data_IF_828835815383
#
_entry.id   IF_828835815383
#
_cell.length_a   1.000
_cell.length_b   1.000
_cell.length_c   1.000
_cell.angle_alpha   90.00
_cell.angle_beta   90.00
_cell.angle_gamma   90.00
#
_symmetry.space_group_name_H-M   'P 1'
#
loop_
_entity.id
_entity.type
_entity.pdbx_description
1 polymer ?
#
# COMPACT_ATOMS: atom_id res chain seq x y z
N UNK A 1 -27.92 1.78 -4.87
CA UNK A 1 -27.15 1.81 -5.76
C UNK A 1 -25.90 1.07 -5.56
N UNK A 2 -25.99 -0.55 -6.64
CA UNK A 2 -24.48 -1.32 -6.36
C UNK A 2 -23.48 -0.47 -6.08
N UNK A 3 -22.96 -0.51 -5.94
CA UNK A 3 -21.30 -0.39 -5.56
C UNK A 3 -20.49 -0.62 -6.95
N UNK A 4 -20.06 -0.38 -7.82
CA UNK A 4 -19.68 -1.28 -8.86
C UNK A 4 -17.69 -1.32 -8.16
N UNK A 5 -17.34 -2.45 -7.94
CA UNK A 5 -16.08 -2.33 -6.76
C UNK A 5 -15.36 -3.00 -8.07
N UNK A 6 -14.58 -2.51 -9.59
CA UNK A 6 -14.03 -3.30 -10.36
C UNK A 6 -12.26 -4.18 -9.56
N UNK A 7 -12.38 -5.23 -10.12
CA UNK A 7 -11.24 -5.94 -10.32
C UNK A 7 -9.71 -5.25 -10.69
N UNK A 8 -8.91 -5.30 -10.17
CA UNK A 8 -8.08 -4.36 -10.98
C UNK A 8 -6.51 -5.43 -11.25
N UNK A 9 -5.93 -5.39 -11.86
CA UNK A 9 -4.29 -5.92 -12.50
C UNK A 9 -3.13 -5.58 -12.05
N UNK A 10 -2.66 -6.16 -11.75
CA UNK A 10 -1.10 -6.06 -10.87
C UNK A 10 -0.26 -5.12 -12.16
N UNK A 11 0.07 -4.10 -12.59
CA UNK A 11 1.14 -3.58 -13.53
C UNK A 11 2.65 -3.99 -13.17
N UNK A 12 2.79 -4.91 -12.31
CA UNK A 12 4.35 -5.24 -11.30
C UNK A 12 3.72 -5.94 -10.15
N UNK A 13 5.13 -6.45 -9.37
CA UNK A 13 5.08 -7.04 -8.21
C UNK A 13 4.44 -5.44 -6.74
N UNK A 14 3.38 -6.48 -6.41
CA UNK A 14 2.56 -5.73 -5.20
C UNK A 14 3.01 -6.48 -4.27
N UNK A 15 3.79 -5.80 -3.26
CA UNK A 15 3.94 -6.16 -1.49
C UNK A 15 2.84 -6.28 -0.92
N UNK A 16 1.77 -7.08 0.32
CA UNK A 16 1.00 -7.16 1.03
C UNK A 16 0.72 -5.99 1.79
N UNK A 17 -0.43 -5.07 1.82
CA UNK A 17 -0.98 -4.35 3.11
C UNK A 17 0.38 -2.82 2.51
N UNK A 18 -0.33 -2.64 1.34
CA UNK A 18 0.74 -1.05 0.69
C UNK A 18 -0.28 -0.55 -0.27
N UNK A 19 0.35 0.76 -0.15
CA UNK A 19 -0.66 1.35 -1.15
C UNK A 19 -0.28 1.61 -2.62
N UNK A 20 -1.19 1.28 -3.30
CA UNK A 20 -1.19 1.28 -4.76
C UNK A 20 -1.79 2.68 -5.49
N UNK A 21 -1.15 2.47 -7.07
CA UNK A 21 -1.64 3.79 -7.54
C UNK A 21 -2.13 3.42 -9.06
N UNK A 22 -3.06 3.67 -9.73
CA UNK A 22 -3.34 3.21 -11.04
C UNK A 22 -2.20 4.05 -11.99
N UNK A 23 -1.81 2.84 -13.24
CA UNK A 23 -0.67 3.13 -13.92
C UNK A 23 -1.38 2.89 -15.06
N UNK A 24 -2.47 1.91 -15.53
CA UNK A 24 -3.54 1.58 -16.90
C UNK A 24 -4.61 1.69 -16.56
N UNK A 25 -4.93 1.58 -17.57
CA UNK A 25 -6.93 0.97 -17.54
C UNK A 25 -6.78 -0.25 -16.78
N UNK A 26 -8.01 -0.52 -15.70
CA UNK A 26 -7.99 -1.23 -14.38
C UNK A 26 -6.68 -1.86 -14.10
N UNK A 27 -5.70 -1.20 -14.03
CA UNK A 27 -4.15 -1.38 -13.50
C UNK A 27 -3.43 -0.58 -12.49
N UNK A 28 -3.22 -1.60 -11.78
CA UNK A 28 -2.52 -0.91 -10.58
C UNK A 28 -0.89 -0.89 -10.30
N UNK A 29 -0.27 -0.10 -9.95
CA UNK A 29 1.17 -0.56 -9.16
C UNK A 29 1.12 -0.64 -7.70
N UNK A 30 2.40 -0.97 -6.96
CA UNK A 30 2.77 0.18 -5.50
C UNK A 30 3.18 1.26 -5.80
N UNK A 31 2.95 2.01 -4.99
CA UNK A 31 3.09 3.51 -4.94
C UNK A 31 4.49 3.70 -4.61
N UNK A 32 5.30 4.29 -5.85
CA UNK A 32 6.73 4.37 -5.67
C UNK A 32 7.38 5.72 -5.63
N UNK A 33 6.31 6.69 -5.81
CA UNK A 33 6.96 8.03 -6.09
C UNK A 33 6.23 9.23 -4.92
N UNK A 34 6.40 10.04 -4.10
CA UNK A 34 5.67 11.05 -3.77
C UNK A 34 4.78 11.40 -4.30
N UNK A 35 4.71 11.68 -5.43
CA UNK A 35 3.72 11.96 -6.54
C UNK A 35 2.65 11.61 -7.40
N UNK A 36 2.50 10.28 -7.31
CA UNK A 36 1.61 9.47 -7.80
C UNK A 36 0.30 9.40 -6.33
N UNK A 37 -0.73 9.57 -7.06
CA UNK A 37 -1.66 9.78 -6.57
C UNK A 37 -1.93 8.47 -5.78
N UNK A 38 -2.60 8.42 -4.40
CA UNK A 38 -2.54 6.72 -3.79
C UNK A 38 -4.71 6.50 -4.17
N UNK A 39 -4.84 5.47 -4.54
CA UNK A 39 -6.03 5.23 -4.61
C UNK A 39 -6.58 4.09 -3.22
N UNK A 40 -5.73 3.63 -3.38
CA UNK A 40 -6.09 2.55 -2.30
C UNK A 40 -5.37 1.88 -1.83
N UNK A 41 -5.31 0.45 -0.72
CA UNK A 41 -4.52 -0.19 -0.37
C UNK A 41 -4.88 -1.76 -1.05
N UNK A 42 -3.94 -2.53 -1.49
CA UNK A 42 -3.86 -3.67 -1.66
C UNK A 42 -3.14 -4.43 -0.62
N UNK A 43 -4.35 -4.98 0.50
CA UNK A 43 -4.22 -5.76 1.72
C UNK A 43 -3.55 -7.33 1.84
N UNK A 44 -4.62 -7.76 1.03
CA UNK A 44 -3.89 -9.36 0.76
C UNK A 44 -4.52 -9.48 -1.17
N UNK A 45 -3.44 -10.02 -1.50
CA UNK A 45 -3.56 -10.29 -3.35
C UNK A 45 -4.29 -11.82 -3.48
N UNK A 46 -4.51 -11.88 -4.53
CA UNK A 46 -4.94 -13.43 -5.23
C UNK A 46 -3.45 -14.26 -4.27
N UNK A 47 -4.18 -15.09 -3.44
CA UNK A 47 -3.85 -16.57 -3.12
C UNK A 47 -2.99 -16.99 -4.24
N UNK A 48 -1.20 -16.81 -3.83
CA UNK A 48 -0.83 -17.68 -4.47
C UNK A 48 -0.56 -18.72 -3.82
N UNK A 49 -1.00 -20.53 -4.26
CA UNK A 49 -0.40 -21.31 -3.46
C UNK A 49 0.86 -21.78 -3.25
N UNK A 50 1.44 -22.34 -2.43
CA UNK A 50 2.81 -23.17 -1.83
C UNK A 50 2.92 -23.83 -3.13
N UNK A 51 3.76 -23.14 -3.69
CA UNK A 51 4.82 -23.99 -5.28
C UNK A 51 5.68 -25.36 -4.69
N UNK A 52 5.79 -26.12 -5.38
CA UNK A 52 6.18 -27.08 -5.55
C UNK A 52 7.44 -26.93 -4.76
N UNK A 53 8.65 -25.70 -4.91
CA UNK A 53 10.02 -24.52 -4.71
C UNK A 53 9.58 -24.31 -2.79
N UNK A 54 8.52 -24.03 -2.28
CA UNK A 54 8.17 -23.81 -1.76
C UNK A 54 8.29 -25.04 -0.37
N UNK A 55 7.72 -26.31 -0.94
CA UNK A 55 7.76 -27.80 -0.23
C UNK A 55 8.91 -28.23 -0.20
N UNK A 56 9.94 -27.53 -1.23
CA UNK A 56 11.27 -28.62 -1.44
C UNK A 56 12.03 -27.70 -0.89
N UNK A 57 11.91 -26.86 0.03
CA UNK A 57 12.76 -25.47 0.89
C UNK A 57 12.98 -24.53 0.31
N UNK A 58 12.42 -23.72 -0.63
CA UNK A 58 12.79 -22.86 -1.26
C UNK A 58 12.07 -21.16 -0.60
N UNK A 59 12.28 -20.12 -1.12
CA UNK A 59 11.66 -19.28 -0.84
C UNK A 59 10.01 -19.36 -1.45
N UNK A 60 8.77 -18.71 -0.56
CA UNK A 60 7.61 -18.62 -0.98
C UNK A 60 7.68 -17.08 -1.47
N UNK A 61 7.10 -16.76 -2.13
CA UNK A 61 6.57 -15.34 -2.64
C UNK A 61 5.77 -14.63 -1.86
N UNK A 62 5.66 -13.84 -0.71
CA UNK A 62 5.06 -13.37 -0.43
C UNK A 62 4.49 -11.75 -0.63
N UNK A 63 4.35 -11.99 -2.19
CA UNK A 63 3.33 -11.06 -2.92
C UNK A 63 2.16 -10.53 -2.75
N UNK A 64 1.38 -9.59 -2.91
CA UNK A 64 0.04 -9.33 -2.73
C UNK A 64 -0.50 -9.80 -4.00
N UNK A 65 0.23 -9.79 -5.27
CA UNK A 65 0.17 -9.81 -6.33
C UNK A 65 1.49 -10.12 -7.10
N UNK A 66 1.21 -10.84 -7.77
CA UNK A 66 2.65 -10.72 -9.45
C UNK A 66 2.33 -9.75 -10.28
N UNK A 67 2.85 -9.07 -11.16
CA UNK A 67 2.03 -8.48 -12.76
C UNK A 67 1.82 -8.94 -13.53
N UNK A 68 0.32 -8.88 -13.94
CA UNK A 68 -0.31 -10.02 -14.28
C UNK A 68 -1.63 -10.71 -13.95
N UNK A 69 -1.57 -10.61 -12.80
CA UNK A 69 -2.97 -11.24 -11.68
C UNK A 69 -3.61 -9.87 -11.45
N UNK A 70 -4.80 -11.25 -11.07
CA UNK A 70 -5.83 -9.73 -10.41
C UNK A 70 -5.54 -9.77 -9.63
N UNK A 71 -5.86 -8.58 -8.46
CA UNK A 71 -6.69 -8.40 -7.01
C UNK A 71 -7.81 -7.22 -6.79
N UNK A 72 -7.91 -7.66 -5.35
CA UNK A 72 -8.37 -6.98 -4.82
C UNK A 72 -8.01 -5.03 -4.58
N UNK A 73 -8.31 -3.82 -4.70
CA UNK A 73 -8.03 -2.55 -3.98
C UNK A 73 -9.12 -2.38 -3.21
N UNK A 74 -8.68 -1.69 -1.85
CA UNK A 74 -9.56 -1.61 -0.92
C UNK A 74 -9.14 0.23 -1.12
N UNK A 75 -10.59 0.87 -1.15
CA UNK A 75 -10.98 1.93 -1.53
C UNK A 75 -11.39 2.88 -0.56
N UNK A 76 -11.45 4.50 -0.94
CA UNK A 76 -12.43 5.13 0.32
C UNK A 76 -13.52 4.91 1.31
N UNK A 77 -13.27 5.42 2.47
CA UNK A 77 -14.04 4.52 3.27
C UNK A 77 -13.64 2.86 3.70
N UNK A 78 -12.95 2.20 3.52
CA UNK A 78 -12.45 1.30 3.49
C UNK A 78 -12.04 1.03 5.09
N UNK A 79 -11.99 0.33 5.89
CA UNK A 79 -10.64 0.39 6.99
C UNK A 79 -10.02 -1.26 6.62
N UNK A 80 -8.50 -0.74 6.58
CA UNK A 80 -7.72 -2.38 6.35
C UNK A 80 -6.41 -1.99 6.94
N UNK A 81 -5.20 -3.07 6.62
CA UNK A 81 -3.94 -2.54 7.55
C UNK A 81 -3.30 -2.37 6.74
N UNK A 82 -2.24 -1.64 6.61
CA UNK A 82 -1.21 -1.26 6.02
C UNK A 82 0.29 -1.45 6.50
N UNK A 83 1.09 -1.50 5.53
CA UNK A 83 2.47 -2.23 6.40
C UNK A 83 3.16 -0.84 7.01
N UNK A 84 3.25 -0.45 8.19
CA UNK A 84 4.57 0.92 8.75
C UNK A 84 5.54 0.95 8.21
N UNK A 85 6.37 1.59 7.84
CA UNK A 85 7.72 1.84 7.18
C UNK A 85 8.43 3.06 8.30
N UNK A 86 7.77 3.44 9.27
CA UNK A 86 8.01 4.35 10.54
C UNK A 86 7.08 4.05 11.79
N UNK A 87 7.41 5.04 12.35
CA UNK A 87 6.49 4.76 13.85
C UNK A 87 5.23 5.88 13.15
N UNK A 88 3.86 5.59 13.99
CA UNK A 88 2.48 5.94 13.19
C UNK A 88 1.95 6.47 14.44
N UNK A 89 1.70 7.54 15.06
CA UNK A 89 0.69 7.83 16.00
C UNK A 89 -1.09 8.24 15.55
N UNK A 90 -1.63 7.02 16.01
CA UNK A 90 -3.16 7.26 16.18
C UNK A 90 -3.74 8.67 15.78
N UNK A 91 -4.22 9.19 15.14
CA UNK A 91 -5.36 10.34 14.20
C UNK A 91 -3.65 10.81 13.01
N UNK A 92 -2.80 10.68 12.94
CA UNK A 92 -1.76 10.83 11.81
C UNK A 92 -2.77 10.88 10.28
N UNK A 93 -2.01 11.31 9.78
CA UNK A 93 -2.21 11.12 7.96
C UNK A 93 -0.87 10.66 7.44
N UNK A 94 -1.33 9.37 6.62
CA UNK A 94 -0.54 8.77 6.09
C UNK A 94 -0.35 8.78 5.23
N UNK A 95 1.21 8.79 4.08
CA UNK A 95 1.88 8.66 2.92
C UNK A 95 2.20 7.30 2.80
N UNK A 96 2.54 7.04 1.21
CA UNK A 96 3.36 6.22 1.00
C UNK A 96 4.44 6.43 1.10
N UNK A 97 5.18 5.42 1.99
CA UNK A 97 6.79 5.43 1.95
C UNK A 97 7.47 5.43 0.51
N UNK A 98 8.36 5.78 0.35
CA UNK A 98 8.78 5.78 -1.23
C UNK A 98 10.58 5.92 -0.83
N UNK A 99 11.33 6.43 -0.03
CA UNK A 99 12.68 6.34 0.27
C UNK A 99 13.58 5.41 -0.06
N UNK A 100 13.02 4.27 0.07
CA UNK A 100 13.83 2.30 -0.18
C UNK A 100 15.18 2.20 -0.84
N UNK A 101 16.01 2.20 -0.74
CA UNK A 101 16.88 1.52 -1.60
C UNK A 101 17.25 0.56 -0.92
N UNK A 102 18.03 -0.43 -2.16
CA UNK A 102 18.49 -1.96 -1.67
C UNK A 102 17.53 -3.06 -1.05
N UNK A 103 18.28 -3.16 0.51
CA UNK A 103 16.92 -3.95 1.41
C UNK A 103 16.24 -2.99 1.63
N UNK A 104 15.93 -1.43 1.97
CA UNK A 104 15.17 -1.37 2.30
C UNK A 104 13.97 -1.05 1.22
N UNK A 105 14.27 -1.72 0.45
CA UNK A 105 13.07 -0.96 -1.05
C UNK A 105 11.66 -1.92 -0.77
N UNK A 106 12.15 -3.02 0.15
CA UNK A 106 10.52 -3.48 0.29
C UNK A 106 9.68 -2.75 1.97
N UNK A 107 10.59 -1.76 2.29
CA UNK A 107 9.39 -0.69 2.62
C UNK A 107 8.62 0.38 2.17
N UNK A 108 9.01 0.37 0.68
CA UNK A 108 8.32 1.13 -0.33
C UNK A 108 6.85 0.54 -0.47
N UNK A 109 5.88 1.35 -0.76
CA UNK A 109 4.22 1.68 -0.37
C UNK A 109 4.35 1.40 0.80
N UNK A 110 4.24 1.07 1.76
CA UNK A 110 3.77 1.36 3.50
C UNK A 110 3.79 2.61 3.57
N UNK A 111 2.83 2.54 5.25
CA UNK A 111 2.56 3.89 5.31
C UNK A 111 3.69 4.81 6.57
N UNK A 112 3.58 5.75 6.34
CA UNK A 112 4.44 6.72 7.18
C UNK A 112 4.15 7.98 7.52
N UNK A 113 4.52 8.53 8.25
CA UNK A 113 3.43 9.88 8.65
C UNK A 113 3.72 11.11 7.55
N UNK A 114 3.12 12.06 7.24
CA UNK A 114 3.43 13.15 6.21
C UNK A 114 4.58 13.97 7.01
N UNK A 115 4.17 14.23 8.15
CA UNK A 115 5.19 14.95 8.91
C UNK A 115 4.51 16.47 9.17
N UNK A 116 5.33 17.03 9.54
CA UNK A 116 5.74 18.77 9.27
C UNK A 116 6.53 19.61 7.51
N UNK A 117 7.41 18.43 6.94
CA UNK A 117 7.98 18.58 6.09
C UNK A 117 6.97 19.96 4.84
N UNK A 118 7.40 20.61 4.84
CA UNK A 118 6.53 21.70 3.46
C UNK A 118 6.64 20.68 2.40
N UNK A 119 5.81 20.96 1.61
CA UNK A 119 5.25 20.10 0.28
C UNK A 119 3.80 19.65 -0.06
N UNK A 120 4.07 18.98 -1.25
CA UNK A 120 2.90 18.78 -1.30
C UNK A 120 2.76 17.19 -1.44
N UNK A 121 1.80 16.66 -0.50
CA UNK A 121 1.91 15.41 0.08
C UNK A 121 0.41 14.67 -0.76
N UNK A 122 0.63 13.34 -1.20
CA UNK A 122 -0.69 12.06 -1.41
C UNK A 122 -0.76 11.43 -0.37
N UNK A 123 -2.12 11.74 0.15
CA UNK A 123 -2.65 11.22 1.44
C UNK A 123 -3.32 9.95 1.09
N UNK A 124 -3.03 8.91 2.26
CA UNK A 124 -3.37 7.50 1.65
C UNK A 124 -4.62 7.63 2.67
N UNK A 125 -4.74 7.97 3.98
CA UNK A 125 -5.84 8.05 4.88
C UNK A 125 -5.21 8.36 6.45
N UNK A 126 -6.00 8.35 6.92
CA UNK A 126 -5.67 8.48 8.85
C UNK A 126 -5.44 7.13 9.17
N UNK A 127 -4.51 7.45 10.26
CA UNK A 127 -4.12 6.20 11.33
C UNK A 127 -4.81 5.87 12.39
N UNK A 128 -5.92 4.92 12.65
CA UNK A 128 -6.83 4.54 13.48
C UNK A 128 -5.84 4.00 15.23
N UNK A 129 -4.77 3.69 14.96
CA UNK A 129 -4.40 3.12 16.23
C UNK A 129 -2.46 3.55 15.97
N UNK A 130 -2.05 3.49 17.49
CA UNK A 130 -0.51 3.90 16.85
C UNK A 130 0.32 2.24 17.30
N UNK A 131 1.36 2.61 16.14
CA UNK A 131 2.24 1.48 15.61
C UNK A 131 3.90 1.93 15.36
N UNK A 132 4.63 0.99 15.67
CA UNK A 132 6.20 0.98 15.38
C UNK A 132 6.39 0.67 14.31
N UNK A 133 7.74 1.07 13.47
CA UNK A 133 7.96 0.52 12.75
C UNK A 133 8.51 -0.94 12.18
N UNK A 134 7.34 -1.54 11.05
CA UNK A 134 7.38 -3.07 10.21
C UNK A 134 5.88 -3.34 11.43
N UNK A 135 5.04 -3.18 11.95
CA UNK A 135 3.99 -2.99 12.42
C UNK A 135 2.96 -3.11 11.69
N UNK A 136 1.77 -3.82 11.79
CA UNK A 136 0.54 -3.11 10.86
C UNK A 136 -0.25 -2.26 11.06
N UNK A 137 -0.54 -1.10 10.48
CA UNK A 137 -1.14 0.05 10.99
C UNK A 137 -2.42 -0.32 10.46
N UNK A 138 -3.71 0.16 11.18
CA UNK A 138 -5.14 0.25 10.97
C UNK A 138 -5.44 1.06 10.03
N UNK A 139 -5.81 1.69 9.08
CA UNK A 139 -6.14 2.91 8.40
C UNK A 139 -7.34 3.03 7.63
N UNK A 140 -8.46 4.36 7.82
CA UNK A 140 -9.27 4.45 7.14
C UNK A 140 -8.88 5.05 5.95
N UNK A 141 -8.87 4.44 4.97
CA UNK A 141 -8.75 4.96 3.24
C UNK A 141 -9.30 6.13 2.82
N UNK A 142 -8.25 7.61 2.89
CA UNK A 142 -9.45 8.69 2.43
C UNK A 142 -8.24 9.33 1.61
N UNK A 143 -8.04 8.54 0.10
CA UNK A 143 -6.94 9.64 -0.96
C UNK A 143 -7.06 10.89 -1.16
N UNK A 144 -6.73 12.06 -0.46
CA UNK A 144 -6.68 13.03 -0.90
C UNK A 144 -5.22 13.62 -1.23
N UNK A 145 -4.93 14.87 -0.87
CA UNK A 145 -3.79 15.71 -1.41
C UNK A 145 -3.76 16.83 -0.21
N UNK A 146 -2.65 17.03 0.44
CA UNK A 146 -2.35 17.73 1.47
C UNK A 146 -1.11 18.51 1.41
N UNK A 147 -1.19 20.05 1.57
CA UNK A 147 -0.13 21.03 1.20
C UNK A 147 -0.06 21.28 2.91
N UNK A 148 1.72 20.95 3.11
CA UNK A 148 2.33 21.80 3.78
C UNK A 148 3.31 23.08 3.70
N UNK A 149 2.45 24.07 4.45
CA UNK A 149 3.50 24.93 4.37
C UNK A 149 4.97 25.34 5.19
#
# INVERSE_FOLDING_TARGET
>A
MPLYNPSFVAGGDIFPASFVTVTGEFTVSQVGATTEPIIGVAQEGTFDPPNLATLLGGTESKLAAKEGRTLKVFGLGDVCMVRSSGNITAGSKVKAYTGGTGNNATLNGGAITIGTTAGTWQVGGTALNTVVAGEKVLIQVNPHVVVVA
#
